data_IF_824413922184
#
_entry.id   IF_824413922184
#
_cell.length_a   1.000
_cell.length_b   1.000
_cell.length_c   1.000
_cell.angle_alpha   90.00
_cell.angle_beta   90.00
_cell.angle_gamma   90.00
#
_symmetry.space_group_name_H-M   'P 1'
#
loop_
_entity.id
_entity.type
_entity.pdbx_description
1 polymer ?
#
# COMPACT_ATOMS: atom_id res chain seq x y z
N UNK A 1 -12.88 2.71 24.16
CA UNK A 1 -12.55 1.27 23.28
C UNK A 1 -11.77 1.57 21.75
N UNK A 2 -10.98 0.91 21.81
CA UNK A 2 -9.70 0.89 20.58
C UNK A 2 -10.62 0.00 19.38
N UNK A 3 -10.95 1.49 18.78
CA UNK A 3 -11.36 0.51 17.39
C UNK A 3 -10.49 1.21 16.28
N UNK A 4 -10.44 -0.36 15.63
CA UNK A 4 -8.90 -0.20 14.48
C UNK A 4 -9.46 -0.28 13.36
N UNK A 5 -9.32 0.68 12.36
CA UNK A 5 -9.67 0.32 11.02
C UNK A 5 -8.72 -0.38 10.49
N UNK A 6 -8.92 -1.68 9.97
CA UNK A 6 -7.55 -2.37 8.44
C UNK A 6 -8.44 -1.96 6.89
N UNK A 7 -7.57 -1.45 6.13
CA UNK A 7 -7.74 -1.40 5.13
C UNK A 7 -6.86 -1.67 3.73
N UNK A 8 -6.99 -2.53 2.79
CA UNK A 8 -6.41 -3.42 2.05
C UNK A 8 -6.14 -2.00 1.08
N UNK A 9 -5.22 -1.84 0.51
CA UNK A 9 -5.01 -1.01 -0.98
C UNK A 9 -4.04 -1.65 -1.79
N UNK A 10 -4.23 -1.79 -3.00
CA UNK A 10 -3.24 -2.36 -4.08
C UNK A 10 -2.56 -1.10 -4.67
N UNK A 11 -1.28 -1.06 -4.95
CA UNK A 11 -0.30 -0.35 -5.70
C UNK A 11 0.25 -0.86 -7.02
N UNK A 12 0.32 -0.44 -7.83
CA UNK A 12 1.25 -0.34 -9.15
C UNK A 12 2.15 0.35 -9.47
N UNK A 13 3.44 0.11 -9.66
CA UNK A 13 4.39 0.89 -10.29
C UNK A 13 5.29 0.06 -11.46
N UNK A 14 5.42 0.92 -12.43
CA UNK A 14 6.33 0.64 -13.84
C UNK A 14 7.81 0.49 -13.19
N UNK A 15 8.23 0.81 -12.29
CA UNK A 15 9.67 1.46 -11.59
C UNK A 15 9.85 -0.12 -11.21
N UNK A 16 9.43 -0.35 -9.70
CA UNK A 16 9.70 -1.09 -8.99
C UNK A 16 9.07 -1.17 -7.87
N UNK A 17 9.11 -2.30 -7.02
CA UNK A 17 7.89 -2.85 -6.21
C UNK A 17 8.15 -1.18 -5.25
N UNK A 18 9.27 -0.91 -4.22
CA UNK A 18 9.85 0.21 -3.60
C UNK A 18 8.74 1.28 -3.68
N UNK A 19 8.98 1.75 -5.44
CA UNK A 19 8.62 2.33 -5.70
C UNK A 19 6.72 2.70 -5.23
N UNK A 20 6.08 1.27 -6.14
CA UNK A 20 4.69 0.82 -5.40
C UNK A 20 4.47 0.95 -4.25
N UNK A 21 5.21 0.46 -3.18
CA UNK A 21 4.78 0.42 -1.55
C UNK A 21 5.36 1.79 -1.25
N UNK A 22 5.76 3.12 -1.66
CA UNK A 22 5.93 4.34 -1.57
C UNK A 22 4.53 5.09 -2.00
N UNK A 23 4.35 4.68 -3.14
CA UNK A 23 2.74 5.56 -3.93
C UNK A 23 1.89 5.09 -2.92
N UNK A 24 1.46 3.51 -2.70
CA UNK A 24 0.25 3.01 -2.23
C UNK A 24 0.24 3.65 -0.68
N UNK A 25 1.41 3.88 0.41
CA UNK A 25 1.20 4.62 1.38
C UNK A 25 1.13 5.61 1.57
N UNK A 26 1.75 6.75 0.50
CA UNK A 26 1.14 7.92 0.33
C UNK A 26 0.07 8.46 0.04
N UNK A 27 -0.63 7.34 -1.19
CA UNK A 27 -2.33 7.80 -1.35
C UNK A 27 -2.72 7.50 0.09
N UNK A 28 -2.95 6.43 0.87
CA UNK A 28 -3.03 5.85 2.15
C UNK A 28 -3.05 7.18 3.28
N UNK A 29 -1.97 7.93 3.33
CA UNK A 29 -1.73 8.33 4.30
C UNK A 29 -2.55 9.81 3.93
N UNK A 30 -2.15 10.07 2.95
CA UNK A 30 -3.62 11.66 2.18
C UNK A 30 -4.78 11.02 2.78
N UNK A 31 -5.82 10.36 3.44
CA UNK A 31 -7.12 9.78 3.09
C UNK A 31 -7.23 9.58 4.65
N UNK A 32 -6.17 8.64 5.22
CA UNK A 32 -6.35 7.91 6.09
C UNK A 32 -5.43 8.93 7.10
N UNK A 33 -5.88 9.21 8.65
CA UNK A 33 -4.95 9.78 9.55
C UNK A 33 -4.82 8.58 10.67
N UNK A 34 -3.18 8.78 11.42
CA UNK A 34 -3.00 8.32 12.80
C UNK A 34 -3.10 6.51 11.54
N UNK A 35 -2.18 6.27 10.46
CA UNK A 35 -1.60 5.46 9.86
C UNK A 35 -0.16 5.06 10.97
N UNK A 36 -0.15 3.77 11.61
CA UNK A 36 0.63 3.27 12.11
C UNK A 36 1.63 1.83 12.35
N UNK A 37 0.96 1.51 11.16
CA UNK A 37 1.94 -0.11 10.40
C UNK A 37 1.26 -0.16 9.18
N UNK A 38 1.91 -0.43 8.48
CA UNK A 38 1.48 -1.26 6.97
C UNK A 38 2.45 -2.85 6.98
N UNK A 39 1.42 -3.41 6.28
CA UNK A 39 1.80 -4.96 5.95
C UNK A 39 1.64 -5.56 4.55
N UNK A 40 2.76 -6.37 4.05
CA UNK A 40 2.40 -6.53 2.71
C UNK A 40 1.47 -7.82 2.84
N UNK A 41 0.45 -8.14 2.17
CA UNK A 41 -0.18 -9.36 2.14
C UNK A 41 0.80 -10.56 0.72
N UNK A 42 0.46 -9.51 -0.20
CA UNK A 42 0.68 -10.19 -1.44
C UNK A 42 1.71 -9.51 -2.48
N UNK A 43 2.56 -9.86 -3.37
CA UNK A 43 3.04 -9.20 -4.37
C UNK A 43 3.05 -9.77 -5.57
N UNK A 44 3.06 -9.15 -6.66
CA UNK A 44 2.14 -9.54 -7.95
C UNK A 44 3.19 -8.89 -9.05
N UNK A 45 4.00 -9.50 -9.87
CA UNK A 45 4.30 -9.20 -11.02
C UNK A 45 4.11 -9.43 -12.53
N UNK A 46 3.46 -8.26 -13.06
CA UNK A 46 2.63 -9.08 -14.74
C UNK A 46 3.54 -8.20 -15.61
N UNK A 47 4.28 -9.63 -16.33
CA UNK A 47 5.34 -10.01 -17.43
C UNK A 47 4.26 -9.62 -18.75
N UNK A 48 4.42 -8.76 -19.46
CA UNK A 48 4.27 -8.61 -21.19
C UNK A 48 5.26 -9.07 -21.76
N UNK A 49 4.91 -9.90 -22.79
CA UNK A 49 5.94 -10.59 -23.88
C UNK A 49 5.57 -10.35 -25.04
#
# INVERSE_FOLDING_TARGET
MSIAKISEISATSTKSFEDAIQQGIGRATRTLRNVTSAWIKEQHLRVEN
#
